data_IF_801656316150
#
_entry.id   IF_801656316150
#
_cell.length_a   1.000
_cell.length_b   1.000
_cell.length_c   1.000
_cell.angle_alpha   90.00
_cell.angle_beta   90.00
_cell.angle_gamma   90.00
#
_symmetry.space_group_name_H-M   'P 1'
#
loop_
_entity.id
_entity.type
_entity.pdbx_description
1 polymer ?
#
# COMPACT_ATOMS: atom_id res chain seq x y z
N UNK A 1 -2.90 -17.63 -2.44
CA UNK A 1 -4.32 -17.93 -2.26
C UNK A 1 -4.69 -17.24 -0.62
N UNK A 2 -3.70 -16.42 -0.20
CA UNK A 2 -3.41 -16.12 0.95
C UNK A 2 -3.78 -14.86 1.24
N UNK A 3 -4.67 -14.11 -0.17
CA UNK A 3 -4.15 -12.63 -0.29
C UNK A 3 -5.40 -11.82 -0.26
N UNK A 4 -6.59 -12.58 -0.62
CA UNK A 4 -7.93 -11.95 -1.35
C UNK A 4 -8.41 -11.03 0.66
N UNK A 5 -8.38 -11.56 1.55
CA UNK A 5 -8.69 -10.62 2.85
C UNK A 5 -7.95 -9.27 3.23
N UNK A 6 -6.50 -9.91 3.16
CA UNK A 6 -5.57 -9.00 3.26
C UNK A 6 -5.81 -7.74 2.07
N UNK A 7 -6.18 -8.21 0.47
CA UNK A 7 -6.30 -6.94 0.03
C UNK A 7 -7.62 -5.80 0.01
N UNK A 8 -8.86 -6.95 0.57
CA UNK A 8 -9.94 -5.83 1.21
C UNK A 8 -9.93 -5.57 2.00
N UNK A 9 -9.19 -5.62 3.16
CA UNK A 9 -8.76 -4.76 4.55
C UNK A 9 -7.98 -3.66 4.12
N UNK A 10 -6.64 -4.00 3.16
CA UNK A 10 -6.13 -2.05 3.15
C UNK A 10 -6.65 -1.68 2.18
N UNK A 11 -7.60 -2.33 0.73
CA UNK A 11 -8.12 -1.31 -0.17
C UNK A 11 -8.99 -0.70 0.94
N UNK A 12 -10.04 -1.26 1.56
CA UNK A 12 -11.01 -0.36 2.69
C UNK A 12 -10.30 0.80 3.80
N UNK A 13 -9.01 0.10 4.28
CA UNK A 13 -8.24 0.69 5.33
C UNK A 13 -7.78 2.17 4.34
N UNK A 14 -7.20 2.16 2.62
CA UNK A 14 -7.01 3.36 2.14
C UNK A 14 -8.31 4.35 1.75
N UNK A 15 -9.16 3.85 1.40
CA UNK A 15 -10.64 4.39 1.65
C UNK A 15 -10.67 5.24 2.93
N UNK A 16 -10.87 4.69 4.15
CA UNK A 16 -10.64 5.26 5.44
C UNK A 16 -9.81 6.41 5.58
N UNK A 17 -8.65 6.40 4.71
CA UNK A 17 -7.97 7.34 4.98
C UNK A 17 -7.98 8.19 3.74
N UNK A 18 -8.81 7.84 2.52
CA UNK A 18 -8.62 9.03 1.91
C UNK A 18 -10.08 9.62 2.10
N UNK A 19 -10.93 9.26 3.32
CA UNK A 19 -12.08 9.98 3.76
C UNK A 19 -11.74 10.71 5.45
N UNK A 20 -10.29 10.85 5.16
CA UNK A 20 -9.61 11.66 6.49
C UNK A 20 -10.17 11.21 7.85
N UNK A 21 -10.27 9.64 7.95
CA UNK A 21 -10.51 9.32 9.09
C UNK A 21 -9.49 9.13 10.04
N UNK A 22 -9.47 9.38 11.58
CA UNK A 22 -8.55 9.32 12.06
C UNK A 22 -8.97 8.18 13.33
N UNK A 23 -9.87 7.70 13.28
CA UNK A 23 -10.09 6.28 13.55
C UNK A 23 -10.27 4.78 12.61
N UNK A 24 -9.54 3.68 12.58
CA UNK A 24 -10.36 2.65 11.40
C UNK A 24 -10.08 1.55 12.37
N UNK A 25 -11.17 0.85 12.75
CA UNK A 25 -11.48 -0.74 13.47
C UNK A 25 -11.77 -1.57 12.26
N UNK A 26 -11.15 -2.77 12.31
CA UNK A 26 -11.21 -3.76 11.67
C UNK A 26 -11.46 -5.03 12.57
N UNK A 27 -13.05 -5.78 12.07
CA UNK A 27 -13.14 -7.05 13.00
C UNK A 27 -13.71 -8.26 11.86
N UNK A 28 -12.69 -9.10 12.24
CA UNK A 28 -12.75 -10.41 11.13
C UNK A 28 -13.50 -11.54 11.94
N UNK A 29 -14.27 -12.11 11.40
CA UNK A 29 -14.69 -13.96 11.72
C UNK A 29 -14.64 -14.23 10.45
N UNK A 30 -13.73 -15.70 10.41
CA UNK A 30 -13.29 -16.48 9.37
C UNK A 30 -13.10 -17.49 9.24
N UNK A 31 -13.64 -17.93 10.56
CA UNK A 31 -14.26 -19.40 10.65
C UNK A 31 -15.45 -20.19 10.47
N UNK A 32 -16.73 -19.12 11.08
CA UNK A 32 -18.03 -20.12 10.14
C UNK A 32 -18.76 -18.61 9.77
N UNK A 33 -18.78 -17.49 9.92
CA UNK A 33 -19.69 -16.69 8.90
C UNK A 33 -18.38 -15.82 7.85
N UNK A 34 -17.06 -16.34 7.69
CA UNK A 34 -16.44 -15.41 6.49
C UNK A 34 -16.98 -13.85 6.45
N UNK A 35 -16.75 -13.41 7.55
CA UNK A 35 -17.27 -12.20 7.54
C UNK A 35 -16.24 -11.22 7.75
N UNK A 36 -16.02 -9.19 7.39
CA UNK A 36 -14.78 -8.67 7.50
C UNK A 36 -16.17 -7.52 7.20
N UNK A 37 -15.42 -6.93 8.52
CA UNK A 37 -16.51 -5.46 8.84
C UNK A 37 -15.03 -4.64 8.90
N UNK A 38 -15.44 -3.87 8.07
CA UNK A 38 -14.13 -1.96 8.27
C UNK A 38 -14.95 -1.23 8.66
N UNK A 39 -14.50 -0.41 9.88
CA UNK A 39 -15.22 0.96 10.31
C UNK A 39 -14.54 1.60 10.65
N UNK A 40 -14.97 3.18 10.15
CA UNK A 40 -13.90 4.45 10.31
C UNK A 40 -14.73 5.68 10.51
N UNK A 41 -14.29 6.48 10.96
CA UNK A 41 -14.94 7.65 11.66
C UNK A 41 -14.66 8.98 10.45
N UNK A 42 -14.31 8.54 9.28
CA UNK A 42 -14.23 9.94 8.04
C UNK A 42 -15.44 10.36 8.00
N UNK A 43 -15.14 11.53 6.66
CA UNK A 43 -16.36 12.75 6.55
C UNK A 43 -17.75 11.51 5.85
N UNK A 44 -17.73 10.09 5.85
CA UNK A 44 -18.91 9.85 5.30
C UNK A 44 -19.29 10.00 4.03
N UNK A 45 -20.50 9.24 3.84
CA UNK A 45 -21.10 9.35 2.25
C UNK A 45 -22.70 10.10 2.52
N UNK A 46 -23.07 10.76 2.10
CA UNK A 46 -24.52 11.18 1.62
C UNK A 46 -25.82 9.84 0.73
N UNK A 47 -26.95 10.12 0.88
CA UNK A 47 -27.56 9.38 0.03
C UNK A 47 -27.27 8.76 -1.28
N UNK A 48 -26.80 10.26 -2.23
CA UNK A 48 -26.76 9.91 -4.02
C UNK A 48 -25.25 9.40 -3.84
N UNK A 49 -24.40 9.76 -2.95
CA UNK A 49 -23.09 9.11 -3.22
C UNK A 49 -23.12 7.55 -2.56
N UNK A 50 -23.65 6.96 -2.00
CA UNK A 50 -24.55 6.07 -1.65
C UNK A 50 -24.95 4.79 -3.12
N UNK A 51 -25.97 5.47 -3.18
CA UNK A 51 -26.62 5.02 -4.41
C UNK A 51 -25.84 4.46 -5.62
N UNK A 52 -24.61 5.59 -5.67
CA UNK A 52 -23.57 5.11 -6.84
C UNK A 52 -22.90 4.03 -6.73
N UNK A 53 -22.41 3.26 -5.06
CA UNK A 53 -21.33 2.45 -4.95
C UNK A 53 -21.98 1.23 -5.76
N UNK A 54 -20.97 0.28 -6.21
CA UNK A 54 -21.19 -1.01 -6.66
C UNK A 54 -20.91 -0.97 -7.78
N UNK A 55 -21.26 0.05 -9.07
CA UNK A 55 -21.35 -0.35 -9.98
C UNK A 55 -19.56 0.09 -10.48
N UNK A 56 -19.60 -0.89 -11.63
CA UNK A 56 -18.03 -0.85 -12.46
C UNK A 56 -17.70 0.58 -12.54
N UNK A 57 -16.36 1.03 -12.19
CA UNK A 57 -15.75 2.14 -12.82
C UNK A 57 -16.31 3.19 -12.21
N UNK A 58 -17.34 3.29 -11.21
CA UNK A 58 -17.65 4.80 -10.42
C UNK A 58 -16.70 5.02 -9.76
N UNK A 59 -16.29 6.27 -9.56
CA UNK A 59 -15.72 6.74 -7.95
C UNK A 59 -15.89 8.54 -7.93
N UNK A 60 -16.00 8.54 -6.77
CA UNK A 60 -16.14 10.12 -6.23
C UNK A 60 -14.73 10.91 -6.54
N UNK A 61 -13.39 9.99 -6.59
CA UNK A 61 -12.13 10.81 -6.43
C UNK A 61 -11.07 11.00 -7.41
N UNK A 62 -11.92 10.66 -8.82
CA UNK A 62 -11.47 11.52 -10.27
C UNK A 62 -12.28 11.12 -11.11
N UNK A 63 -12.25 12.56 -12.06
CA UNK A 63 -13.96 13.24 -12.33
C UNK A 63 -13.15 13.45 -13.71
N UNK A 64 -12.07 13.68 -14.17
CA UNK A 64 -11.34 14.58 -15.36
C UNK A 64 -10.05 13.52 -15.87
N UNK A 65 -9.61 13.44 -17.30
CA UNK A 65 -8.31 13.17 -17.60
C UNK A 65 -6.63 13.58 -16.63
N UNK A 66 -7.44 14.88 -16.65
CA UNK A 66 -6.20 15.98 -16.02
C UNK A 66 -5.97 15.50 -14.18
N UNK A 67 -6.79 15.14 -13.79
CA UNK A 67 -6.44 14.86 -12.56
C UNK A 67 -5.80 13.59 -12.26
N UNK A 68 -5.71 12.35 -13.47
CA UNK A 68 -4.96 11.06 -13.36
C UNK A 68 -3.29 11.90 -13.55
N UNK A 69 -3.18 12.85 -14.01
CA UNK A 69 -2.12 13.85 -14.58
C UNK A 69 -1.31 14.52 -13.15
N UNK A 70 -1.87 15.15 -12.24
CA UNK A 70 -1.57 15.85 -11.68
C UNK A 70 -2.24 16.29 -10.13
N UNK A 71 -3.33 15.74 -9.68
CA UNK A 71 -4.01 15.60 -8.50
C UNK A 71 -4.56 14.26 -8.01
N UNK A 72 -3.95 12.98 -8.25
CA UNK A 72 -3.86 11.28 -7.78
C UNK A 72 -3.65 11.82 -6.12
N UNK A 73 -4.30 12.65 -5.36
CA UNK A 73 -3.96 12.42 -4.04
C UNK A 73 -4.67 11.52 -3.13
N UNK A 74 -5.56 10.57 -3.73
CA UNK A 74 -6.35 9.36 -3.15
C UNK A 74 -5.40 8.29 -3.54
N UNK A 75 -5.61 7.35 -2.53
CA UNK A 75 -5.19 5.55 -2.81
C UNK A 75 -6.00 5.08 -3.37
N UNK A 76 -7.48 5.47 -3.95
CA UNK A 76 -7.84 4.33 -4.74
C UNK A 76 -8.98 5.16 -5.79
N UNK A 77 -8.84 5.14 -7.55
CA UNK A 77 -9.41 6.32 -7.83
C UNK A 77 -10.34 4.77 -8.80
N UNK A 78 -10.02 3.66 -9.29
CA UNK A 78 -10.09 3.02 -10.52
C UNK A 78 -11.50 2.57 -10.32
N UNK A 79 -12.33 2.60 -9.41
CA UNK A 79 -14.07 2.08 -8.82
C UNK A 79 -14.29 0.66 -8.77
N UNK A 80 -13.04 -0.01 -9.16
CA UNK A 80 -12.83 -1.07 -9.09
C UNK A 80 -13.26 -2.22 -8.16
N UNK A 81 -13.04 -1.73 -6.96
CA UNK A 81 -12.67 -2.21 -5.72
C UNK A 81 -13.84 -3.30 -5.26
N UNK A 82 -14.99 -1.88 -4.67
CA UNK A 82 -16.55 -2.51 -4.35
C UNK A 82 -17.00 -3.85 -5.44
N UNK A 83 -17.19 -3.27 -6.65
CA UNK A 83 -17.65 -4.21 -7.69
C UNK A 83 -17.05 -5.76 -7.85
N UNK A 84 -15.73 -5.50 -7.68
CA UNK A 84 -14.77 -7.05 -7.62
C UNK A 84 -15.23 -7.76 -6.15
N UNK A 85 -15.38 -7.42 -5.27
CA UNK A 85 -15.58 -7.54 -4.31
C UNK A 85 -16.54 -8.32 -3.98
N UNK A 86 -18.14 -7.37 -4.50
CA UNK A 86 -19.32 -7.94 -4.65
C UNK A 86 -19.37 -9.36 -5.35
N UNK A 87 -18.72 -9.15 -6.62
CA UNK A 87 -18.55 -10.51 -7.15
C UNK A 87 -18.06 -11.79 -6.58
N UNK A 88 -17.25 -11.36 -5.50
CA UNK A 88 -16.61 -12.60 -4.83
C UNK A 88 -17.28 -12.74 -3.00
N UNK A 89 -18.10 -11.89 -2.82
CA UNK A 89 -18.77 -12.39 -1.75
C UNK A 89 -20.54 -12.43 -1.93
N UNK A 90 -21.14 -12.93 -0.86
CA UNK A 90 -22.71 -13.13 -0.80
C UNK A 90 -23.54 -11.48 -1.10
N UNK A 91 -22.81 -10.76 0.16
CA UNK A 91 -23.38 -9.11 -0.04
C UNK A 91 -22.55 -8.42 0.73
N UNK A 92 -22.28 -7.18 0.64
CA UNK A 92 -22.04 -6.16 0.77
C UNK A 92 -22.79 -5.08 1.91
N UNK A 93 -22.61 -4.59 2.87
CA UNK A 93 -23.63 -3.79 4.03
C UNK A 93 -22.94 -2.54 3.59
N UNK A 94 -22.96 -1.84 3.03
CA UNK A 94 -22.51 0.00 3.65
C UNK A 94 -23.41 0.64 4.32
N UNK A 95 -22.54 1.37 5.79
CA UNK A 95 -23.65 1.82 6.13
C UNK A 95 -22.88 3.46 6.33
N UNK A 96 -23.22 4.70 6.02
CA UNK A 96 -22.67 5.71 6.22
C UNK A 96 -23.57 6.61 7.06
N UNK A 97 -22.77 7.85 7.63
CA UNK A 97 -23.59 8.83 8.71
C UNK A 97 -22.38 9.97 7.69
N UNK A 98 -22.87 10.87 7.12
CA UNK A 98 -22.11 12.27 6.49
C UNK A 98 -22.25 12.94 7.42
N UNK A 99 -20.49 13.66 7.90
CA UNK A 99 -20.20 14.59 8.56
C UNK A 99 -21.02 15.63 8.70
N UNK A 100 -22.13 16.25 9.58
CA UNK A 100 -23.05 17.14 10.04
C UNK A 100 -24.43 16.70 9.99
N UNK A 101 -24.55 15.11 9.00
CA UNK A 101 -25.72 15.03 9.37
C UNK A 101 -26.04 13.84 10.20
N UNK A 102 -27.49 14.00 10.56
CA UNK A 102 -28.27 13.25 11.85
C UNK A 102 -28.93 12.01 11.24
N UNK A 103 -28.69 11.86 9.92
CA UNK A 103 -29.31 10.31 9.48
C UNK A 103 -28.16 9.65 8.79
N UNK A 104 -28.65 8.14 8.97
CA UNK A 104 -27.61 7.03 8.24
C UNK A 104 -28.09 6.74 7.61
N UNK A 105 -27.65 6.46 6.63
CA UNK A 105 -27.87 5.56 5.26
C UNK A 105 -27.38 3.89 5.21
N UNK A 106 -28.21 2.89 4.62
CA UNK A 106 -27.46 1.89 4.12
C UNK A 106 -27.37 1.68 2.71
N UNK A 107 -26.68 1.28 2.08
CA UNK A 107 -26.54 0.58 0.76
C UNK A 107 -25.95 -0.87 1.03
N UNK A 108 -26.96 -1.99 0.22
CA UNK A 108 -26.62 -3.34 0.53
C UNK A 108 -26.53 -3.66 -1.36
N UNK A 109 -24.69 -4.17 -1.38
CA UNK A 109 -24.58 -4.74 -3.09
C UNK A 109 -24.43 -6.19 -2.96
N UNK A 110 -25.50 -6.95 -3.64
CA UNK A 110 -25.29 -8.61 -4.18
C UNK A 110 -24.58 -8.22 -5.36
N UNK A 111 -24.29 -9.72 -5.80
CA UNK A 111 -24.07 -9.83 -7.28
C UNK A 111 -24.63 -9.77 -7.99
N UNK A 112 -26.28 -10.05 -7.74
CA UNK A 112 -27.42 -10.26 -8.95
C UNK A 112 -28.12 -8.52 -8.71
N UNK A 113 -27.80 -8.32 -7.46
CA UNK A 113 -29.13 -7.53 -7.14
C UNK A 113 -28.59 -6.03 -6.08
N UNK A 114 -28.97 -5.22 -6.46
CA UNK A 114 -28.45 -4.18 -5.70
C UNK A 114 -29.73 -3.11 -5.54
N UNK A 115 -30.32 -3.54 -4.40
CA UNK A 115 -31.68 -2.34 -3.64
C UNK A 115 -31.13 -1.20 -3.63
N UNK A 116 -31.90 0.37 -3.86
CA UNK A 116 -31.78 1.41 -3.67
C UNK A 116 -31.73 1.60 -2.06
N UNK A 117 -31.00 2.78 -1.75
CA UNK A 117 -30.09 3.44 -0.76
C UNK A 117 -31.06 3.37 0.73
N UNK A 118 -31.17 3.21 1.62
CA UNK A 118 -32.33 3.47 2.75
C UNK A 118 -31.89 3.88 3.73
N UNK A 119 -32.72 4.84 4.49
CA UNK A 119 -32.43 5.39 5.78
C UNK A 119 -32.52 4.20 6.91
N UNK A 120 -31.82 4.15 7.77
CA UNK A 120 -31.44 3.45 8.91
C UNK A 120 -32.24 4.27 10.04
N UNK A 121 -33.31 3.20 10.45
CA UNK A 121 -33.81 4.02 12.10
C UNK A 121 -32.76 3.90 13.18
N UNK A 122 -31.90 3.20 12.85
CA UNK A 122 -30.54 3.17 14.04
C UNK A 122 -29.38 3.65 13.49
N UNK A 123 -28.77 5.22 14.07
CA UNK A 123 -27.96 5.78 13.56
C UNK A 123 -26.84 5.07 14.38
N UNK A 124 -25.97 5.35 13.05
CA UNK A 124 -24.57 5.57 13.54
C UNK A 124 -23.59 6.12 14.81
N UNK A 125 -23.07 5.69 15.62
CA UNK A 125 -22.85 6.49 16.89
C UNK A 125 -21.97 8.15 16.58
N UNK A 126 -21.20 7.64 15.71
CA UNK A 126 -19.93 8.71 14.74
C UNK A 126 -20.43 8.89 13.41
N UNK A 127 -20.00 9.88 12.64
CA UNK A 127 -19.79 9.96 11.35
C UNK A 127 -18.83 8.75 10.76
N UNK A 128 -19.04 8.88 9.39
CA UNK A 128 -18.32 7.94 8.85
C UNK A 128 -18.58 6.67 8.29
N UNK A 129 -17.79 5.95 7.63
CA UNK A 129 -17.98 4.41 7.12
C UNK A 129 -17.93 3.08 7.54
N UNK A 130 -19.20 1.87 7.58
CA UNK A 130 -18.75 0.98 7.66
C UNK A 130 -19.42 0.19 6.96
N UNK A 131 -18.27 -0.51 6.28
CA UNK A 131 -18.06 -2.04 5.19
C UNK A 131 -18.52 -3.05 5.97
N UNK A 132 -19.40 -3.80 5.56
CA UNK A 132 -18.90 -4.92 6.33
C UNK A 132 -19.34 -5.46 4.95
N UNK A 133 -18.68 -7.64 4.74
CA UNK A 133 -18.45 -8.20 4.08
C UNK A 133 -19.19 -9.25 4.34
N UNK A 134 -19.75 -10.10 3.83
CA UNK A 134 -20.58 -11.65 4.52
C UNK A 134 -20.51 -12.43 3.61
N UNK A 135 -20.19 -13.35 3.84
CA UNK A 135 -19.60 -14.90 3.27
C UNK A 135 -19.04 -14.98 2.07
N UNK A 136 -17.32 -14.08 2.82
CA UNK A 136 -16.60 -13.88 1.59
C UNK A 136 -15.76 -14.98 0.58
N UNK A 137 -15.97 -15.34 -0.07
CA UNK A 137 -15.49 -16.42 -1.33
C UNK A 137 -16.64 -17.37 -1.66
N UNK A 138 -17.60 -17.32 -1.04
CA UNK A 138 -19.13 -18.32 -1.37
C UNK A 138 -19.24 -18.49 -2.69
N UNK A 139 -18.71 -17.90 -3.65
CA UNK A 139 -18.94 -18.31 -4.66
C UNK A 139 -17.75 -19.56 -5.59
N UNK A 140 -16.88 -19.46 -4.39
CA UNK A 140 -15.47 -20.54 -4.91
C UNK A 140 -15.43 -21.28 -3.62
N UNK A 141 -15.91 -22.35 -3.88
CA UNK A 141 -16.04 -23.10 -2.44
C UNK A 141 -14.36 -23.52 -1.52
N UNK A 142 -13.92 -24.51 -2.97
CA UNK A 142 -11.99 -24.75 -2.73
C UNK A 142 -11.40 -23.28 -2.52
N UNK A 143 -12.08 -22.50 -2.70
CA UNK A 143 -11.31 -20.98 -2.47
C UNK A 143 -11.46 -20.39 -0.71
N UNK A 144 -12.67 -20.86 -0.13
CA UNK A 144 -12.59 -20.36 0.89
C UNK A 144 -12.92 -21.73 1.87
N UNK A 145 -12.73 -23.04 1.45
CA UNK A 145 -12.15 -23.91 2.30
C UNK A 145 -10.78 -23.91 2.78
N UNK A 146 -9.71 -23.29 1.80
CA UNK A 146 -8.43 -23.38 1.80
C UNK A 146 -7.97 -22.04 2.56
N UNK A 147 -9.02 -21.15 3.46
CA UNK A 147 -8.76 -20.14 3.80
C UNK A 147 -8.09 -20.84 5.47
N UNK A 148 -6.85 -20.07 5.64
CA UNK A 148 -6.17 -20.39 6.90
C UNK A 148 -6.58 -18.80 7.92
N UNK A 149 -7.77 -18.92 8.42
CA UNK A 149 -7.58 -17.64 9.41
C UNK A 149 -6.76 -17.53 10.19
N UNK A 150 -6.61 -18.13 10.45
CA UNK A 150 -4.87 -17.10 11.90
C UNK A 150 -3.53 -16.84 10.57
N UNK A 151 -3.53 -17.44 9.61
CA UNK A 151 -2.58 -16.59 8.79
C UNK A 151 -3.34 -15.67 7.93
N UNK A 152 -4.24 -15.09 7.22
CA UNK A 152 -4.98 -14.08 6.94
C UNK A 152 -4.98 -13.13 7.80
N UNK A 153 -5.28 -13.22 9.15
CA UNK A 153 -5.36 -12.48 10.28
C UNK A 153 -3.94 -11.98 10.81
N UNK A 154 -2.97 -12.99 10.66
CA UNK A 154 -1.35 -12.66 10.86
C UNK A 154 -0.69 -11.48 9.59
N UNK A 155 -1.05 -11.95 8.78
CA UNK A 155 -0.70 -10.88 7.91
C UNK A 155 -1.49 -9.77 7.28
N UNK A 156 -2.87 -9.66 7.83
CA UNK A 156 -3.48 -8.84 7.42
C UNK A 156 -2.68 -7.22 8.87
N UNK A 157 -2.84 -8.46 9.94
CA UNK A 157 -2.36 -7.61 11.01
C UNK A 157 -0.90 -6.91 10.42
N UNK A 158 0.21 -7.50 10.41
CA UNK A 158 1.81 -7.12 9.57
C UNK A 158 0.96 -6.03 8.32
N UNK A 159 0.32 -6.16 7.79
CA UNK A 159 0.15 -5.22 6.86
C UNK A 159 -0.21 -3.89 7.04
N UNK A 160 -1.03 -3.73 8.67
CA UNK A 160 -1.46 -2.60 8.65
C UNK A 160 -0.52 -1.58 9.69
N UNK A 161 0.00 -2.91 10.42
CA UNK A 161 1.63 -2.42 11.15
C UNK A 161 2.30 -1.38 10.46
N UNK A 162 2.88 -2.09 9.03
CA UNK A 162 3.15 -1.58 7.87
C UNK A 162 3.03 -0.19 7.41
N UNK A 163 1.84 -0.18 7.30
CA UNK A 163 0.56 0.75 6.73
C UNK A 163 0.73 2.19 7.79
N UNK A 164 0.76 1.53 8.65
CA UNK A 164 0.20 2.84 10.12
C UNK A 164 1.41 4.11 10.10
N UNK A 165 2.51 3.62 9.44
CA UNK A 165 3.71 4.10 9.94
C UNK A 165 3.54 5.39 9.36
N UNK A 166 3.02 5.55 8.10
CA UNK A 166 2.70 6.71 7.39
C UNK A 166 1.60 7.53 7.71
N UNK A 167 1.16 6.97 8.87
CA UNK A 167 -0.14 8.08 9.52
C UNK A 167 -0.33 7.88 10.74
N UNK A 168 0.36 8.79 11.60
CA UNK A 168 0.48 8.74 12.93
C UNK A 168 -0.77 8.70 13.69
N UNK A 169 -1.51 9.77 12.75
CA UNK A 169 -2.10 10.57 13.39
C UNK A 169 -3.81 9.82 13.25
N UNK A 170 -4.04 8.85 12.85
CA UNK A 170 -4.88 7.29 12.36
C UNK A 170 -4.68 6.28 13.79
N UNK A 171 -5.57 6.19 14.27
CA UNK A 171 -5.66 5.07 16.01
C UNK A 171 -5.91 3.72 14.77
N UNK A 172 -5.32 2.65 14.72
CA UNK A 172 -5.71 1.34 13.85
C UNK A 172 -5.94 -0.23 15.13
N UNK A 173 -7.63 -0.48 14.94
CA UNK A 173 -7.73 -2.03 15.64
C UNK A 173 -8.06 -3.07 15.03
N UNK A 174 -7.45 -4.08 15.08
CA UNK A 174 -8.07 -5.24 14.72
C UNK A 174 -8.50 -6.25 15.57
N UNK A 175 -9.78 -7.03 15.44
CA UNK A 175 -10.63 -8.26 16.41
C UNK A 175 -10.83 -8.90 15.65
N UNK A 176 -10.24 -10.02 16.31
CA UNK A 176 -10.66 -11.16 15.62
C UNK A 176 -11.90 -11.57 16.72
N UNK A 177 -12.98 -11.77 16.02
CA UNK A 177 -14.54 -12.36 16.57
C UNK A 177 -14.66 -13.80 16.78
N UNK A 178 -13.64 -14.25 15.88
CA UNK A 178 -13.76 -16.08 16.12
C UNK A 178 -13.64 -16.15 17.84
N UNK A 179 -12.58 -15.78 18.16
CA UNK A 179 -11.73 -15.54 19.47
C UNK A 179 -12.04 -14.63 20.51
N UNK A 180 -13.52 -13.39 20.29
CA UNK A 180 -13.42 -12.41 20.70
C UNK A 180 -12.00 -11.64 21.35
N UNK A 181 -11.36 -11.26 21.15
CA UNK A 181 -9.84 -11.03 21.57
C UNK A 181 -9.75 -9.73 20.57
N UNK A 182 -8.90 -8.51 20.91
CA UNK A 182 -8.37 -7.90 20.15
C UNK A 182 -6.71 -7.77 19.87
N UNK A 183 -6.88 -8.19 18.84
CA UNK A 183 -5.04 -8.78 17.98
C UNK A 183 -3.78 -7.74 17.25
N UNK A 184 -4.87 -6.45 17.43
CA UNK A 184 -3.73 -5.26 17.23
C UNK A 184 -4.80 -4.30 17.58
N UNK A 185 -4.16 -3.07 18.11
CA UNK A 185 -4.01 -1.89 18.54
C UNK A 185 -2.91 -0.84 18.84
N UNK A 186 -2.95 0.69 18.04
CA UNK A 186 -2.28 0.77 17.51
C UNK A 186 -2.94 2.40 17.43
N UNK A 187 -2.58 3.19 18.88
CA UNK A 187 -3.12 4.24 19.38
C UNK A 187 -2.34 5.86 18.57
N UNK A 188 -2.85 6.76 18.54
CA UNK A 188 -2.64 7.95 17.76
C UNK A 188 -1.27 8.44 18.52
N UNK A 189 -0.32 8.48 17.71
CA UNK A 189 1.06 9.44 17.83
C UNK A 189 1.47 10.62 17.48
N UNK A 190 1.86 11.61 17.76
CA UNK A 190 2.04 12.95 17.29
C UNK A 190 3.15 12.86 15.91
N UNK A 191 4.21 12.36 16.14
CA UNK A 191 5.09 12.25 15.07
C UNK A 191 5.52 10.63 14.25
N UNK A 192 5.71 10.37 13.13
CA UNK A 192 5.90 9.21 12.67
C UNK A 192 7.17 8.55 13.12
N UNK A 193 7.62 9.11 13.67
CA UNK A 193 9.18 8.98 14.81
C UNK A 193 8.99 8.04 15.76
N UNK A 194 7.55 8.28 16.29
CA UNK A 194 7.20 8.27 17.97
C UNK A 194 6.62 6.71 17.19
N UNK A 195 6.09 6.84 16.21
CA UNK A 195 4.73 5.75 15.93
C UNK A 195 5.71 4.19 15.36
N UNK A 196 7.34 4.37 14.77
CA UNK A 196 8.15 3.85 14.80
C UNK A 196 8.77 3.18 15.68
N UNK A 197 8.94 3.91 16.65
CA UNK A 197 9.45 3.48 18.20
C UNK A 197 8.77 2.61 18.50
N UNK A 198 7.60 2.84 18.53
CA UNK A 198 6.20 2.19 19.56
C UNK A 198 6.47 0.75 18.62
N UNK A 199 6.41 0.77 17.51
CA UNK A 199 6.39 -0.65 16.74
C UNK A 199 7.93 -1.31 16.70
N UNK A 200 9.31 -1.08 16.63
CA UNK A 200 9.93 -1.32 17.24
C UNK A 200 10.67 -1.59 18.43
N UNK A 201 10.20 -0.91 19.62
CA UNK A 201 10.26 -1.35 20.93
C UNK A 201 10.74 -2.75 21.39
N UNK A 202 9.87 -3.63 21.10
CA UNK A 202 10.12 -5.02 21.50
C UNK A 202 11.55 -5.33 20.98
N UNK A 203 11.94 -4.94 19.90
CA UNK A 203 13.03 -5.42 18.95
C UNK A 203 14.17 -4.76 18.94
N UNK A 204 14.24 -3.69 19.09
CA UNK A 204 15.39 -2.54 19.26
C UNK A 204 15.17 -1.62 20.32
N UNK A 205 16.05 -1.90 21.39
CA UNK A 205 16.03 -1.81 22.80
C UNK A 205 16.16 -0.33 23.11
N UNK A 206 16.83 0.20 21.93
CA UNK A 206 17.47 1.92 22.12
C UNK A 206 16.92 3.13 20.93
N UNK A 207 16.09 3.78 21.23
CA UNK A 207 15.74 4.85 20.46
C UNK A 207 16.89 6.04 19.32
N UNK A 208 18.09 5.78 19.80
CA UNK A 208 19.24 6.24 19.63
C UNK A 208 19.72 5.74 18.44
N UNK A 209 19.36 4.38 18.15
CA UNK A 209 19.49 4.12 17.05
C UNK A 209 18.68 4.32 15.99
N UNK A 210 17.78 5.10 15.93
CA UNK A 210 16.99 4.89 14.43
C UNK A 210 17.06 6.59 14.05
N UNK A 211 18.20 6.97 13.02
CA UNK A 211 18.21 8.26 12.36
C UNK A 211 17.53 8.38 11.43
N UNK A 212 17.13 9.89 11.39
CA UNK A 212 16.08 10.38 10.43
C UNK A 212 17.31 10.89 8.72
N UNK A 213 17.17 10.67 8.42
CA UNK A 213 17.77 11.33 6.97
C UNK A 213 16.67 11.79 6.02
N UNK A 214 16.73 12.95 5.28
CA UNK A 214 16.10 13.70 4.24
C UNK A 214 16.94 13.97 2.90
N UNK A 215 16.63 13.43 1.80
CA UNK A 215 17.35 13.70 0.69
C UNK A 215 16.37 14.20 -0.56
N UNK A 216 17.02 15.26 -1.22
CA UNK A 216 16.21 15.80 -2.23
C UNK A 216 17.09 15.36 -3.65
N UNK A 217 16.77 14.39 -4.81
CA UNK A 217 17.14 14.49 -5.99
C UNK A 217 16.51 14.66 -7.11
N UNK A 218 16.26 15.60 -7.80
CA UNK A 218 15.85 16.05 -8.98
C UNK A 218 14.41 16.27 -8.50
N UNK A 219 13.23 15.03 -8.83
CA UNK A 219 11.52 15.09 -9.09
C UNK A 219 11.85 13.95 -7.76
N UNK A 220 12.61 13.82 -7.15
CA UNK A 220 12.27 12.71 -6.09
C UNK A 220 12.86 13.22 -4.48
N UNK A 221 11.86 12.86 -3.72
CA UNK A 221 12.37 13.38 -2.19
C UNK A 221 12.41 11.82 -1.39
N UNK A 222 13.33 11.55 -0.46
CA UNK A 222 13.08 10.83 0.41
C UNK A 222 13.29 10.98 1.44
N UNK A 223 12.65 10.59 2.43
CA UNK A 223 12.58 11.03 3.63
C UNK A 223 12.25 9.61 4.49
N UNK A 224 12.69 9.54 5.70
CA UNK A 224 13.24 7.92 6.07
C UNK A 224 14.22 8.07 7.82
N UNK A 225 13.96 6.83 7.91
CA UNK A 225 14.55 6.47 9.21
C UNK A 225 15.38 5.13 8.99
N UNK A 226 16.40 5.16 9.25
CA UNK A 226 17.30 3.65 9.29
C UNK A 226 17.53 3.39 10.44
N UNK A 227 17.74 2.06 11.02
CA UNK A 227 18.53 1.67 12.03
C UNK A 227 19.87 1.59 12.16
N UNK A 228 20.70 2.21 12.90
CA UNK A 228 22.30 2.00 13.24
C UNK A 228 22.57 0.01 13.63
N UNK A 229 21.55 -0.01 14.22
CA UNK A 229 21.86 -1.81 14.50
C UNK A 229 20.84 -2.90 13.73
N UNK A 230 21.47 -3.23 13.37
CA UNK A 230 20.76 -4.77 12.17
C UNK A 230 20.08 -5.43 13.54
N UNK A 231 19.14 -6.49 13.25
CA UNK A 231 18.42 -7.14 13.57
C UNK A 231 18.32 -8.94 13.02
N UNK A 232 18.30 -9.78 13.53
CA UNK A 232 18.31 -10.80 13.13
C UNK A 232 17.25 -11.83 12.24
N UNK A 233 16.13 -10.53 12.31
CA UNK A 233 14.88 -11.47 11.24
C UNK A 233 14.96 -10.39 10.12
N UNK A 234 14.67 -10.66 8.98
CA UNK A 234 13.85 -9.67 8.11
C UNK A 234 12.64 -9.09 8.34
N UNK A 235 12.76 -7.87 9.28
CA UNK A 235 11.41 -7.56 9.88
C UNK A 235 11.86 -5.88 9.79
N UNK A 236 10.79 -4.94 9.53
CA UNK A 236 10.77 -3.27 9.87
C UNK A 236 11.60 -2.90 8.15
N UNK A 237 11.22 -3.17 6.92
CA UNK A 237 11.84 -3.52 6.10
C UNK A 237 10.78 -2.77 5.02
N UNK A 238 10.29 -1.46 5.48
CA UNK A 238 9.22 -0.94 4.87
C UNK A 238 9.66 0.26 4.14
N UNK A 239 9.70 0.48 2.55
CA UNK A 239 9.31 0.82 1.61
C UNK A 239 8.23 1.63 0.85
N UNK A 240 7.82 3.19 1.08
CA UNK A 240 6.90 3.67 0.69
C UNK A 240 6.97 4.71 -0.32
N UNK A 241 6.09 4.88 -1.58
CA UNK A 241 5.86 5.55 -2.62
C UNK A 241 4.75 6.49 -2.81
N UNK A 242 4.91 7.83 -2.35
CA UNK A 242 3.92 8.40 -1.68
C UNK A 242 2.99 8.14 -0.57
N UNK A 243 3.30 7.59 0.29
CA UNK A 243 2.94 7.21 1.64
C UNK A 243 2.48 5.72 1.30
N UNK A 244 2.53 5.40 0.00
CA UNK A 244 1.70 4.34 -0.12
C UNK A 244 3.10 3.13 -0.13
N UNK A 245 2.31 2.22 1.00
CA UNK A 245 3.39 0.58 1.08
C UNK A 245 3.52 0.03 -0.24
N UNK A 246 5.18 -0.17 -0.59
CA UNK A 246 5.03 -1.18 -1.62
C UNK A 246 5.53 -2.59 -0.95
N UNK A 247 5.67 -3.71 -1.03
CA UNK A 247 5.82 -5.08 -0.83
C UNK A 247 6.97 -5.55 -1.98
N UNK A 248 7.98 -6.27 -1.07
CA UNK A 248 8.93 -7.13 -1.87
C UNK A 248 9.16 -6.99 -3.19
N UNK A 249 9.91 -5.60 -3.52
CA UNK A 249 10.32 -4.43 -4.67
C UNK A 249 12.09 -4.69 -4.69
N UNK A 250 12.31 -4.48 -6.28
CA UNK A 250 13.50 -4.23 -6.65
C UNK A 250 13.96 -2.91 -5.51
N UNK A 251 13.30 -2.54 -4.98
CA UNK A 251 13.95 -1.38 -4.29
C UNK A 251 14.39 -1.87 -3.26
N UNK A 252 13.60 -2.82 -1.95
CA UNK A 252 14.28 -3.52 -1.15
C UNK A 252 15.53 -4.21 -1.03
N UNK A 253 15.78 -5.05 -2.13
CA UNK A 253 17.01 -5.65 -2.66
C UNK A 253 17.80 -4.63 -2.76
N UNK A 254 17.95 -3.34 -3.34
CA UNK A 254 19.08 -2.31 -3.45
C UNK A 254 19.49 -1.85 -2.34
N UNK A 255 18.56 -1.41 -1.58
CA UNK A 255 18.37 -0.82 0.18
C UNK A 255 18.75 -1.93 0.66
N UNK A 256 18.93 -3.16 0.91
CA UNK A 256 19.45 -4.34 1.33
C UNK A 256 20.73 -4.40 1.19
N UNK A 257 21.21 -4.40 -0.39
CA UNK A 257 22.90 -4.31 -1.02
C UNK A 257 23.77 -3.46 -0.56
N UNK A 258 23.18 -2.24 -0.62
CA UNK A 258 23.98 -0.73 -0.21
C UNK A 258 24.00 -0.91 1.50
N UNK A 259 23.17 -1.22 2.37
CA UNK A 259 23.31 -1.48 3.89
C UNK A 259 24.05 -2.79 3.78
N UNK A 260 24.14 -3.62 3.40
CA UNK A 260 24.57 -4.67 3.78
C UNK A 260 26.71 -4.52 3.90
N UNK A 261 26.56 -3.89 2.04
CA UNK A 261 27.72 -3.33 2.41
C UNK A 261 28.66 -2.37 2.85
N UNK A 262 27.87 -1.35 3.90
CA UNK A 262 28.30 -0.64 4.72
C UNK A 262 28.32 -1.35 6.33
N UNK A 263 27.54 -1.47 6.69
CA UNK A 263 27.98 -2.84 7.84
C UNK A 263 29.11 -3.55 7.47
N UNK A 264 29.33 -4.35 6.63
CA UNK A 264 30.10 -5.20 6.78
C UNK A 264 31.76 -4.57 6.87
N UNK A 265 31.61 -3.19 5.84
CA UNK A 265 32.77 -2.20 5.89
C UNK A 265 33.08 -1.64 7.33
N UNK A 266 32.21 -1.27 7.94
CA UNK A 266 32.49 -0.96 9.41
C UNK A 266 32.87 -2.16 10.28
N UNK A 267 32.82 -3.45 10.62
CA UNK A 267 32.93 -4.42 10.78
C UNK A 267 34.44 -4.59 10.95
N UNK A 268 34.88 -4.83 9.75
CA UNK A 268 36.56 -5.30 9.65
C UNK A 268 36.94 -3.73 9.77
N UNK A 269 36.72 -2.83 10.34
CA UNK A 269 37.42 -1.64 10.42
C UNK A 269 37.60 -2.08 12.10
N UNK A 270 36.87 -1.99 13.01
CA UNK A 270 36.66 -2.02 13.98
C UNK A 270 37.19 -3.05 14.72
N UNK A 271 37.29 -4.68 13.94
CA UNK A 271 38.00 -5.50 14.51
C UNK A 271 38.54 -6.80 13.10
N UNK A 272 40.27 -6.39 13.67
CA UNK A 272 41.28 -7.26 12.80
C UNK A 272 40.95 -8.22 13.04
N UNK A 273 39.89 -8.96 14.06
CA UNK A 273 39.21 -10.57 14.33
C UNK A 273 37.98 -10.48 14.64
N UNK A 274 37.60 -10.75 13.97
CA UNK A 274 36.05 -11.60 13.84
C UNK A 274 35.52 -12.11 12.55
N UNK A 275 35.75 -13.20 12.45
CA UNK A 275 34.70 -14.02 11.51
C UNK A 275 33.12 -13.06 11.49
N UNK A 276 32.91 -13.50 10.31
CA UNK A 276 31.07 -12.96 9.82
C UNK A 276 30.65 -14.18 10.72
N UNK A 277 29.60 -13.50 11.91
CA UNK A 277 29.34 -14.76 12.80
C UNK A 277 27.78 -14.96 11.62
N UNK A 278 27.84 -16.78 11.62
CA UNK A 278 26.88 -17.19 10.79
C UNK A 278 25.81 -17.11 10.42
N UNK A 279 25.16 -15.72 11.39
CA UNK A 279 23.99 -15.09 11.61
C UNK A 279 23.39 -13.90 10.45
N UNK A 280 22.69 -14.15 9.38
CA UNK A 280 22.36 -13.25 8.65
C UNK A 280 21.42 -11.81 9.21
N UNK A 281 22.13 -10.78 9.36
CA UNK A 281 21.84 -8.90 10.49
C UNK A 281 20.97 -8.69 8.71
N UNK A 282 19.92 -8.22 9.22
CA UNK A 282 19.04 -7.64 8.38
C UNK A 282 19.14 -5.95 9.07
N UNK A 283 19.33 -5.28 8.01
CA UNK A 283 19.00 -3.57 8.17
C UNK A 283 17.59 -3.26 8.52
N UNK A 284 16.58 -2.43 9.59
CA UNK A 284 15.95 -1.89 9.55
C UNK A 284 15.93 -0.50 9.03
N UNK A 285 14.76 -0.26 8.47
CA UNK A 285 14.81 1.13 7.58
C UNK A 285 13.18 1.60 7.19
N UNK A 286 12.43 2.65 7.40
CA UNK A 286 11.37 3.23 6.88
C UNK A 286 11.46 4.32 5.84
N UNK A 287 10.91 4.07 4.31
CA UNK A 287 11.68 5.15 3.42
C UNK A 287 10.53 5.55 2.86
N UNK A 288 10.35 6.73 2.73
CA UNK A 288 9.11 7.66 2.00
C UNK A 288 9.83 7.98 0.68
N UNK A 289 9.51 7.55 -0.53
CA UNK A 289 9.87 8.14 -1.76
C UNK A 289 8.70 9.01 -2.18
N UNK A 290 8.95 10.09 -2.20
CA UNK A 290 8.01 11.45 -2.83
C UNK A 290 8.02 11.79 -4.04
N UNK A 291 7.14 11.81 -5.22
CA UNK A 291 7.25 11.87 -6.31
C UNK A 291 6.30 12.10 -7.24
N UNK A 292 6.29 13.12 -8.38
CA UNK A 292 5.08 13.10 -9.21
C UNK A 292 4.47 12.18 -9.65
N UNK A 293 3.18 11.52 -9.24
CA UNK A 293 2.22 10.63 -9.55
C UNK A 293 2.53 10.26 -11.13
N UNK A 294 2.73 11.32 -12.34
CA UNK A 294 3.05 10.79 -13.66
C UNK A 294 4.62 9.78 -13.73
N UNK A 295 5.60 9.96 -12.72
CA UNK A 295 6.32 9.48 -12.99
C UNK A 295 6.37 8.05 -12.22
N UNK A 296 5.26 7.31 -11.73
CA UNK A 296 5.25 6.03 -11.84
C UNK A 296 4.05 5.86 -11.74
N UNK A 297 3.60 4.25 -12.27
CA UNK A 297 2.53 3.60 -12.42
C UNK A 297 2.76 2.11 -11.00
N UNK A 298 1.78 1.97 -10.21
CA UNK A 298 1.39 1.06 -9.01
C UNK A 298 0.32 0.25 -9.23
N UNK A 299 0.69 -1.27 -9.52
CA UNK A 299 -0.55 -2.18 -9.24
C UNK A 299 -0.43 -3.72 -8.37
N UNK A 300 -1.03 -3.53 -7.14
CA UNK A 300 -1.18 -4.01 -6.27
C UNK A 300 -1.48 -5.65 -7.15
N UNK A 301 -1.07 -6.46 -6.94
CA UNK A 301 -1.35 -7.86 -7.23
C UNK A 301 -1.38 -8.90 -6.26
N UNK A 302 -2.51 -9.70 -5.97
CA UNK A 302 -2.51 -10.70 -4.90
C UNK A 302 -1.72 -11.67 -5.64
N UNK A 303 0.09 -11.89 -5.18
CA UNK A 303 0.44 -12.78 -5.83
C UNK A 303 1.33 -13.66 -4.22
N UNK A 304 1.92 -14.69 -4.59
CA UNK A 304 1.61 -15.78 -3.34
C UNK A 304 2.79 -15.06 -2.43
N UNK A 305 3.38 -14.46 -3.11
CA UNK A 305 4.68 -13.61 -2.60
C UNK A 305 4.42 -12.09 -2.02
N UNK A 306 3.07 -11.21 -2.21
CA UNK A 306 2.61 -10.22 -0.94
C UNK A 306 3.63 -9.28 -1.77
N UNK A 307 3.57 -9.42 -3.55
CA UNK A 307 4.52 -8.08 -4.41
C UNK A 307 3.93 -7.27 -4.97
N UNK A 308 4.28 -5.98 -5.01
CA UNK A 308 3.82 -4.99 -5.07
C UNK A 308 4.11 -4.71 -6.64
N UNK A 309 3.47 -4.37 -7.82
CA UNK A 309 4.33 -4.05 -9.21
C UNK A 309 4.31 -2.50 -8.88
N UNK A 310 5.62 -2.05 -9.37
CA UNK A 310 5.76 -0.74 -9.49
C UNK A 310 6.73 -0.26 -10.44
N UNK A 311 6.15 0.36 -11.69
CA UNK A 311 7.19 0.96 -12.78
C UNK A 311 7.56 2.43 -12.88
N UNK A 312 9.02 2.94 -12.92
CA UNK A 312 9.15 4.45 -12.56
C UNK A 312 9.46 4.44 -14.09
N UNK A 313 9.15 5.55 -14.67
CA UNK A 313 9.35 5.92 -16.11
C UNK A 313 11.00 6.43 -15.74
N UNK A 314 11.79 6.38 -14.94
CA UNK A 314 13.25 6.62 -15.24
C UNK A 314 13.80 5.62 -13.29
N UNK A 315 13.86 4.45 -14.04
CA UNK A 315 14.95 3.67 -12.69
C UNK A 315 15.82 4.28 -11.85
N UNK A 316 16.64 4.91 -12.90
CA UNK A 316 17.99 5.45 -12.91
C UNK A 316 17.82 6.65 -11.74
N UNK A 317 17.58 7.32 -11.99
CA UNK A 317 16.96 8.39 -10.97
C UNK A 317 16.28 8.00 -9.76
N UNK A 318 15.55 7.06 -9.87
CA UNK A 318 15.17 6.37 -8.20
C UNK A 318 16.38 5.51 -7.21
N UNK A 319 16.82 4.91 -8.23
CA UNK A 319 18.31 4.44 -7.76
C UNK A 319 19.28 4.92 -7.28
N UNK A 320 19.69 6.06 -8.02
CA UNK A 320 20.50 7.16 -7.82
C UNK A 320 20.02 7.85 -6.19
N UNK A 321 19.18 8.73 -6.29
CA UNK A 321 18.25 8.61 -4.83
C UNK A 321 18.52 8.07 -3.43
N UNK A 322 18.14 6.68 -4.17
CA UNK A 322 18.66 5.56 -2.78
C UNK A 322 20.04 5.36 -2.69
N UNK A 323 20.58 5.46 -3.19
CA UNK A 323 22.07 5.58 -2.99
C UNK A 323 22.44 6.86 -2.66
N UNK A 324 22.09 7.80 -2.51
CA UNK A 324 22.52 9.01 -1.78
C UNK A 324 21.66 9.21 -0.67
N UNK A 325 20.43 8.27 -0.72
CA UNK A 325 20.36 8.61 0.58
C UNK A 325 20.76 7.68 1.46
N UNK A 326 21.28 6.10 1.46
CA UNK A 326 22.25 5.68 1.76
C UNK A 326 23.53 6.17 2.62
N UNK A 327 24.17 6.91 1.07
CA UNK A 327 25.18 7.73 1.87
C UNK A 327 25.23 8.64 2.96
N UNK A 328 24.28 9.59 2.33
CA UNK A 328 24.16 10.91 3.64
C UNK A 328 23.58 9.69 4.85
N UNK A 329 22.95 9.16 5.05
CA UNK A 329 22.56 8.20 6.34
C UNK A 329 24.21 7.42 6.81
N UNK A 330 25.11 7.20 5.80
CA UNK A 330 26.34 6.62 6.20
C UNK A 330 27.26 7.85 6.77
N UNK A 331 27.01 9.24 6.07
CA UNK A 331 27.27 10.51 6.38
C UNK A 331 27.12 11.00 8.31
N UNK A 332 25.82 11.00 8.23
CA UNK A 332 25.65 11.49 9.28
C UNK A 332 26.23 10.44 10.61
N UNK A 333 26.40 9.47 10.97
CA UNK A 333 26.75 8.72 11.33
C UNK A 333 28.44 8.65 11.78
N UNK A 334 28.75 9.43 11.06
CA UNK A 334 30.42 9.44 11.28
C UNK A 334 31.17 8.33 10.11
N UNK A 335 30.42 7.36 9.83
CA UNK A 335 30.97 5.86 9.33
C UNK A 335 32.22 7.02 8.03
N UNK A 336 32.17 7.88 7.56
CA UNK A 336 32.86 8.46 6.48
C UNK A 336 34.09 9.51 7.22
N UNK A 337 34.24 9.95 7.91
CA UNK A 337 35.36 10.59 8.36
C UNK A 337 36.52 9.67 8.64
N UNK A 338 37.06 8.32 8.13
CA UNK A 338 38.14 7.81 7.83
C UNK A 338 38.18 7.16 6.39
N UNK A 339 37.63 8.06 5.14
CA UNK A 339 37.79 7.65 3.96
C UNK A 339 38.71 8.62 3.46
N UNK A 340 39.10 10.02 3.57
CA UNK A 340 39.60 10.67 3.10
C UNK A 340 41.23 11.22 3.71
N UNK A 341 41.22 10.32 5.08
CA UNK A 341 43.04 10.91 5.61
C UNK A 341 43.13 9.19 5.39
N UNK A 342 43.08 8.47 4.83
CA UNK A 342 43.74 7.30 4.16
C UNK A 342 44.53 6.96 2.77
N UNK A 343 43.85 7.93 2.09
CA UNK A 343 44.33 8.29 0.86
C UNK A 343 46.10 8.88 0.20
N UNK A 344 46.04 9.55 1.32
CA UNK A 344 47.43 10.56 0.95
C UNK A 344 48.59 9.69 1.41
N UNK A 345 48.24 8.23 1.97
CA UNK A 345 50.06 7.54 2.22
C UNK A 345 50.08 6.87 1.29
N UNK A 346 49.04 5.31 0.85
CA UNK A 346 49.73 4.69 0.39
C UNK A 346 49.58 4.37 -1.22
N UNK A 347 51.15 4.06 -2.32
CA UNK A 347 51.07 4.64 -3.43
C UNK A 347 50.40 3.29 -3.99
N UNK A 348 50.17 3.79 -5.16
CA UNK A 348 49.74 3.48 -6.52
C UNK A 348 49.31 1.74 -6.45
N UNK A 349 47.14 2.55 -6.95
CA UNK A 349 46.89 1.05 -7.15
C UNK A 349 45.40 2.22 -8.57
N UNK A 350 46.13 2.13 -9.60
CA UNK A 350 44.78 2.40 -10.05
C UNK A 350 43.74 2.26 -9.84
N UNK A 351 42.66 3.12 -9.52
CA UNK A 351 40.93 2.36 -9.11
C UNK A 351 40.46 2.80 -10.54
N UNK A 352 40.00 1.77 -11.50
CA UNK A 352 38.86 2.06 -12.52
C UNK A 352 37.80 2.21 -11.65
N UNK A 353 37.41 3.25 -12.14
CA UNK A 353 35.77 3.76 -11.98
C UNK A 353 34.72 2.60 -12.69
N UNK A 354 34.24 1.73 -12.18
CA UNK A 354 33.82 0.60 -12.51
C UNK A 354 31.98 1.24 -12.66
N UNK A 355 31.96 1.57 -13.67
CA UNK A 355 30.44 2.40 -14.33
C UNK A 355 29.44 0.70 -14.15
N UNK A 356 28.71 1.59 -12.96
CA UNK A 356 27.49 0.88 -11.74
C UNK A 356 26.24 0.66 -12.90
N UNK A 357 26.32 1.27 -14.21
CA UNK A 357 25.44 1.32 -15.27
C UNK A 357 24.92 -0.43 -15.44
N UNK A 358 26.53 -0.83 -16.16
CA UNK A 358 26.55 -1.84 -16.97
C UNK A 358 26.44 -3.07 -15.95
N UNK A 359 26.52 -2.77 -14.65
CA UNK A 359 26.08 -3.95 -13.83
C UNK A 359 24.74 -4.51 -13.91
N UNK A 360 24.33 -3.59 -13.31
CA UNK A 360 22.68 -3.09 -12.77
C UNK A 360 21.60 -3.63 -14.28
N UNK A 361 22.22 -3.07 -15.60
CA UNK A 361 21.97 -3.72 -16.52
C UNK A 361 21.88 -4.85 -16.97
N UNK A 362 22.81 -5.61 -16.84
CA UNK A 362 23.21 -7.12 -16.86
C UNK A 362 22.48 -7.78 -15.73
N UNK A 363 21.90 -7.28 -14.69
CA UNK A 363 20.94 -8.12 -13.97
C UNK A 363 20.09 -8.12 -13.98
N UNK A 364 19.39 -6.58 -14.45
CA UNK A 364 18.22 -6.38 -15.23
C UNK A 364 17.88 -7.13 -16.44
N UNK A 365 18.80 -7.18 -17.23
CA UNK A 365 18.31 -8.16 -18.68
C UNK A 365 18.18 -9.83 -18.30
N UNK A 366 18.92 -10.27 -17.18
CA UNK A 366 18.84 -11.50 -16.61
C UNK A 366 17.48 -11.69 -16.17
N UNK A 367 17.06 -10.75 -15.29
CA UNK A 367 15.97 -10.83 -14.71
C UNK A 367 14.84 -10.69 -15.48
N UNK A 368 14.23 -9.74 -16.26
CA UNK A 368 13.94 -9.27 -17.14
C UNK A 368 13.29 -10.62 -18.25
N UNK A 369 14.55 -11.38 -19.00
CA UNK A 369 14.50 -12.51 -19.61
C UNK A 369 14.00 -13.83 -18.41
N UNK A 370 14.20 -13.60 -17.47
CA UNK A 370 12.87 -14.79 -16.05
C UNK A 370 11.69 -14.37 -16.12
N UNK A 371 11.10 -12.66 -16.15
CA UNK A 371 10.25 -12.59 -15.80
C UNK A 371 9.48 -12.84 -16.93
N UNK A 372 10.11 -12.57 -18.42
CA UNK A 372 9.13 -13.23 -19.76
C UNK A 372 9.27 -14.17 -20.38
N UNK A 373 10.14 -15.15 -19.27
CA UNK A 373 10.11 -16.64 -19.78
C UNK A 373 8.96 -17.03 -18.94
N UNK A 374 8.52 -16.47 -17.31
CA UNK A 374 7.85 -17.26 -16.59
C UNK A 374 5.79 -16.55 -17.20
N UNK A 375 6.25 -15.01 -17.65
CA UNK A 375 4.93 -14.76 -18.39
C UNK A 375 4.55 -15.45 -19.80
N UNK A 376 5.31 -15.71 -20.03
CA UNK A 376 5.30 -16.38 -21.60
C UNK A 376 4.69 -17.98 -21.03
N UNK A 377 5.10 -18.57 -20.17
CA UNK A 377 4.61 -20.16 -19.82
C UNK A 377 3.36 -19.84 -18.89
N UNK A 378 2.89 -18.58 -18.45
CA UNK A 378 1.59 -18.13 -18.03
C UNK A 378 0.39 -17.58 -18.95
N UNK A 379 1.16 -17.32 -19.84
CA UNK A 379 0.24 -16.88 -21.06
C UNK A 379 0.02 -17.76 -22.22
N UNK A 380 0.25 -18.91 -21.86
CA UNK A 380 -0.20 -19.83 -22.92
C UNK A 380 -0.82 -20.96 -22.11
N UNK A 381 -0.91 -20.69 -21.11
CA UNK A 381 -1.59 -21.58 -20.08
C UNK A 381 -3.74 -20.87 -19.83
N UNK A 382 -3.55 -19.62 -19.78
CA UNK A 382 -5.00 -18.94 -19.59
C UNK A 382 -5.17 -18.13 -21.62
N UNK A 383 -6.44 -18.65 -21.48
CA UNK A 383 -7.11 -18.10 -22.70
C UNK A 383 -7.78 -16.88 -22.23
N UNK A 384 -6.63 -15.47 -22.33
CA UNK A 384 -7.17 -14.38 -22.12
C UNK A 384 -6.35 -13.27 -23.11
N UNK A 385 -7.29 -12.20 -23.26
CA UNK A 385 -6.37 -11.72 -24.45
C UNK A 385 -5.13 -11.03 -24.48
N UNK A 386 -3.98 -11.24 -25.73
CA UNK A 386 -2.74 -10.38 -25.94
C UNK A 386 -2.78 -8.80 -24.97
N UNK A 387 -1.75 -8.65 -24.14
CA UNK A 387 -1.56 -7.29 -23.71
C UNK A 387 -0.87 -6.71 -25.06
N UNK A 388 -1.30 -5.42 -25.25
CA UNK A 388 -1.04 -4.34 -26.70
C UNK A 388 -1.25 -2.76 -25.92
N UNK A 389 -0.21 -2.22 -25.75
CA UNK A 389 0.13 -1.15 -25.81
C UNK A 389 -0.63 -0.44 -24.95
N UNK A 390 0.30 1.19 -24.67
CA UNK A 390 0.26 2.28 -23.21
C UNK A 390 -1.47 2.85 -23.89
N UNK A 391 -2.16 2.68 -25.39
CA UNK A 391 -3.27 3.84 -25.45
C UNK A 391 -4.56 3.14 -24.80
N UNK A 392 -4.55 1.74 -24.36
CA UNK A 392 -5.87 1.46 -23.60
C UNK A 392 -6.44 2.27 -22.27
N UNK A 393 -5.16 2.53 -21.53
CA UNK A 393 -5.53 3.26 -20.51
C UNK A 393 -5.97 4.65 -20.92
N UNK A 394 -5.87 5.54 -21.75
CA UNK A 394 -6.64 6.60 -22.06
C UNK A 394 -7.69 6.43 -22.39
N UNK A 395 -8.03 5.03 -23.28
CA UNK A 395 -9.37 3.95 -23.45
C UNK A 395 -10.17 3.84 -22.22
N UNK A 396 -9.78 3.20 -21.23
CA UNK A 396 -10.07 3.22 -19.95
C UNK A 396 -10.67 4.20 -19.16
N UNK A 397 -10.11 5.20 -19.20
CA UNK A 397 -10.44 6.57 -18.66
C UNK A 397 -10.49 7.15 -19.28
N UNK A 398 -11.07 7.18 -20.59
CA UNK A 398 -12.17 7.91 -21.10
C UNK A 398 -13.52 7.37 -21.13
N UNK A 399 -13.37 5.94 -21.22
CA UNK A 399 -14.35 5.08 -20.90
C UNK A 399 -15.28 5.35 -19.48
N UNK A 400 -14.47 5.24 -18.64
CA UNK A 400 -14.78 6.29 -16.75
C UNK A 400 -15.36 7.38 -17.28
N UNK A 401 -15.10 8.31 -17.75
CA UNK A 401 -15.42 9.72 -17.21
C UNK A 401 -16.53 10.08 -18.57
N UNK A 402 -17.09 8.84 -19.87
CA UNK A 402 -17.79 9.07 -20.55
C UNK A 402 -19.06 8.73 -19.89
N UNK A 403 -18.75 7.09 -19.21
CA UNK A 403 -19.95 6.51 -18.17
C UNK A 403 -20.14 7.34 -16.96
N UNK A 404 -19.28 8.18 -16.83
CA UNK A 404 -19.91 8.95 -15.66
C UNK A 404 -20.89 10.09 -15.51
N UNK A 405 -20.25 10.73 -17.11
CA UNK A 405 -21.05 12.02 -17.24
C UNK A 405 -22.02 11.98 -18.14
N UNK A 406 -22.78 10.47 -18.67
CA UNK A 406 -24.19 9.62 -18.91
C UNK A 406 -24.66 9.26 -17.76
N UNK A 407 -24.39 9.01 -16.67
CA UNK A 407 -25.23 8.63 -15.56
C UNK A 407 -25.53 10.10 -14.55
N UNK A 408 -24.72 10.68 -14.56
CA UNK A 408 -24.74 12.29 -14.09
C UNK A 408 -25.59 12.79 -14.87
N UNK A 409 -25.93 13.00 -15.92
CA UNK A 409 -27.13 12.98 -17.72
C UNK A 409 -28.34 12.72 -17.30
N UNK A 410 -28.27 11.44 -16.90
CA UNK A 410 -29.58 10.56 -16.42
C UNK A 410 -30.14 10.64 -15.57
N UNK A 411 -29.40 11.28 -13.86
CA UNK A 411 -29.82 11.60 -12.52
C UNK A 411 -30.58 12.92 -12.74
N UNK A 412 -29.73 13.93 -13.65
CA UNK A 412 -30.41 15.26 -13.80
C UNK A 412 -31.65 14.91 -14.34
N UNK A 413 -32.14 13.71 -15.58
CA UNK A 413 -33.04 13.85 -16.51
C UNK A 413 -34.55 12.96 -15.83
N UNK A 414 -34.40 12.60 -14.52
CA UNK A 414 -35.20 11.99 -13.32
C UNK A 414 -35.80 13.09 -12.57
N UNK A 415 -35.53 14.21 -12.62
CA UNK A 415 -36.27 15.45 -11.71
C UNK A 415 -36.85 16.08 -12.69
N UNK A 416 -37.51 15.96 -13.73
CA UNK A 416 -38.65 16.85 -14.67
C UNK A 416 -39.88 16.27 -14.47
N UNK A 417 -40.52 16.69 -13.26
CA UNK A 417 -41.77 16.64 -12.82
C UNK A 417 -42.19 16.44 -13.77
N UNK A 418 -43.65 15.56 -14.21
CA UNK A 418 -44.72 15.67 -14.92
C UNK A 418 -45.82 16.51 -14.55
N UNK A 419 -45.37 17.84 -15.59
CA UNK A 419 -46.57 19.35 -15.49
C UNK A 419 -47.91 18.32 -15.83
N UNK A 420 -48.45 17.95 -15.30
CA UNK A 420 -49.61 17.60 -15.32
C UNK A 420 -50.85 18.50 -14.53
N UNK A 421 -51.61 19.77 -15.41
CA UNK A 421 -52.78 19.87 -15.81
C UNK A 421 -53.37 21.25 -15.73
N UNK A 422 -54.28 21.36 -16.68
CA UNK A 422 -55.13 22.87 -16.61
C UNK A 422 -54.68 23.63 -17.73
#
# INVERSE_FOLDING_TARGET
MLIWILFCCSTQVYNSLDAEATSVAIRAELKSSFSLQVIDDGVGLDNSQLDLLGQRYMTSKCHLLSDLSSNLRYYGYRGECLSSLKEACQEIVIMSRAKGSKKTYVKVLKPTDCPPCEELTVKRNCHGVTVIVKNFMCHYPVRQKNIKHHLELEYTKKQILDLCVMHPQVSFTIRDDTKKTVILQVKKHQTTRDQILFLISNTIKFESCLIHVTLKHKDYELDGYISREPISQPQYQNIYVNKRLIMNTILHETVNKLLVKSFYLNITKESNKLKPDGKSKYSVYFINITCPYKCYEMVWQPTKENRTFIEFTNWKRVFKAIEMFVDEFLKTEDFVNHVNETVCEQKGVQVKEVDHIEYVEKDMEKNNKKTNAEIKQMVVSTKQPKYESPDLVNQYALKMVEHYQEHSRKAVKTDEIPSDRA
#
